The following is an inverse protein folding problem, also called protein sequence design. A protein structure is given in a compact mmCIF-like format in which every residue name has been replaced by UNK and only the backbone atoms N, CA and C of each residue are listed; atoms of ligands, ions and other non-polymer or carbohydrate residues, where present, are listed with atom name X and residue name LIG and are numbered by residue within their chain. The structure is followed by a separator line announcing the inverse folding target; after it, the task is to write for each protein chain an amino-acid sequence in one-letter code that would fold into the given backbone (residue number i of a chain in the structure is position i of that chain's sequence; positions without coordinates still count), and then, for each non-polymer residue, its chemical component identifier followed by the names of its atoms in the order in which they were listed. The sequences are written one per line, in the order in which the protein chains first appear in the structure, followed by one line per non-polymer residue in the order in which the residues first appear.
data_IF_243924125518
#
_entry.id   IF_243924125518
#
_cell.length_a   1.000
_cell.length_b   1.000
_cell.length_c   1.000
_cell.angle_alpha   90.00
_cell.angle_beta   90.00
_cell.angle_gamma   90.00
#
_symmetry.space_group_name_H-M   'P 1'
#
loop_
_entity.id
_entity.type
_entity.pdbx_description
1 polymer ?
#
# COMPACT_ATOMS: atom_id res chain seq x y z
N UNK A 1 17.76 48.21 33.45
CA UNK A 1 17.83 47.32 32.44
C UNK A 1 17.49 45.87 33.27
N UNK A 2 16.06 45.56 32.63
CA UNK A 2 15.68 44.34 32.94
C UNK A 2 15.82 43.45 31.34
N UNK A 3 16.67 42.33 31.35
CA UNK A 3 16.63 41.55 30.36
C UNK A 3 15.83 40.27 30.51
N UNK A 4 14.86 40.29 29.56
CA UNK A 4 13.80 39.31 29.70
C UNK A 4 14.06 38.10 28.71
N UNK A 5 14.52 36.79 29.56
CA UNK A 5 14.98 35.91 29.07
C UNK A 5 13.62 35.01 28.70
N UNK A 6 13.36 35.28 26.99
CA UNK A 6 12.30 34.76 26.40
C UNK A 6 12.55 33.16 26.47
N UNK A 7 11.69 32.33 27.50
CA UNK A 7 12.11 30.98 27.20
C UNK A 7 10.50 30.25 26.00
N UNK A 8 11.19 29.82 25.00
CA UNK A 8 10.69 29.70 23.85
C UNK A 8 10.68 28.04 24.12
N UNK A 9 9.22 27.41 24.82
CA UNK A 9 8.95 26.40 24.93
C UNK A 9 8.70 25.86 23.60
N UNK A 10 9.53 24.73 22.95
CA UNK A 10 9.84 23.39 21.71
C UNK A 10 8.94 22.40 22.06
N UNK A 11 7.42 22.83 21.71
CA UNK A 11 6.50 21.91 21.88
C UNK A 11 7.12 20.42 20.38
N UNK A 12 7.66 19.86 20.80
CA UNK A 12 8.18 18.72 20.22
C UNK A 12 6.73 18.15 19.68
N UNK A 13 6.38 18.26 18.71
CA UNK A 13 5.25 17.12 18.28
C UNK A 13 5.65 15.82 18.28
N UNK A 14 5.99 14.90 19.30
CA UNK A 14 6.26 13.55 18.57
C UNK A 14 5.02 12.79 17.96
N UNK A 15 5.27 13.34 16.83
CA UNK A 15 4.69 12.35 15.67
C UNK A 15 5.06 10.73 16.43
N UNK A 16 3.81 10.17 16.30
CA UNK A 16 3.21 8.72 17.10
C UNK A 16 4.23 7.87 15.42
N UNK A 17 5.23 7.39 16.39
CA UNK A 17 6.53 6.98 15.55
C UNK A 17 5.72 5.60 15.04
N UNK A 18 4.89 5.02 14.36
CA UNK A 18 3.65 4.14 14.14
C UNK A 18 4.09 3.05 14.58
N UNK A 19 3.89 2.18 15.65
CA UNK A 19 4.08 1.05 15.70
C UNK A 19 3.52 -0.06 15.02
N UNK A 20 4.59 0.02 13.47
CA UNK A 20 3.55 -1.05 12.40
C UNK A 20 4.63 -2.15 12.79
N UNK A 21 4.07 -3.47 11.88
CA UNK A 21 4.49 -4.79 12.43
C UNK A 21 5.96 -5.06 11.85
N UNK A 22 6.63 -5.58 12.26
CA UNK A 22 7.76 -6.18 11.78
C UNK A 22 7.75 -6.74 10.60
N UNK A 23 9.02 -6.37 9.63
CA UNK A 23 9.13 -7.28 8.42
C UNK A 23 8.79 -6.31 7.13
N UNK A 24 8.54 -6.93 5.83
CA UNK A 24 8.41 -6.35 4.75
C UNK A 24 6.81 -6.20 3.94
N UNK A 25 5.96 -5.67 3.93
CA UNK A 25 5.28 -5.45 3.36
C UNK A 25 4.45 -4.68 2.30
N UNK A 26 3.27 -4.36 1.78
CA UNK A 26 2.80 -3.45 0.89
C UNK A 26 1.65 -3.95 1.44
N UNK A 27 0.58 -2.76 1.64
CA UNK A 27 -0.72 -1.76 1.64
C UNK A 27 -0.84 -1.15 0.42
N UNK A 28 -2.44 -1.02 0.06
CA UNK A 28 -2.97 0.27 -0.71
C UNK A 28 -3.23 1.11 0.10
N UNK A 29 -2.55 2.27 -1.00
CA UNK A 29 -2.48 3.79 -0.12
C UNK A 29 -3.60 4.63 0.10
N UNK A 30 -4.12 4.95 1.65
CA UNK A 30 -5.16 5.29 1.66
C UNK A 30 -5.24 6.93 1.47
N UNK A 31 -6.50 7.54 0.91
CA UNK A 31 -6.25 9.07 0.90
C UNK A 31 -5.48 10.07 1.75
N UNK A 32 -5.29 9.18 2.83
CA UNK A 32 -4.03 9.92 3.88
C UNK A 32 -2.78 10.18 3.88
N UNK A 33 -2.17 9.57 2.65
CA UNK A 33 -0.71 9.38 2.14
C UNK A 33 -0.33 7.95 3.34
N UNK A 34 1.36 7.71 2.42
CA UNK A 34 2.22 6.69 3.13
C UNK A 34 1.97 7.49 4.95
N UNK A 35 2.54 6.65 5.72
CA UNK A 35 3.16 6.43 6.34
C UNK A 35 4.84 6.66 6.21
N UNK A 36 5.27 8.01 7.00
CA UNK A 36 6.80 8.75 7.33
C UNK A 36 7.72 7.52 6.90
N UNK A 37 8.45 7.74 5.62
CA UNK A 37 9.71 6.58 5.58
C UNK A 37 9.16 5.63 4.93
N UNK A 38 7.76 5.23 4.10
CA UNK A 38 7.39 4.13 3.41
C UNK A 38 7.88 4.57 2.07
N UNK A 39 7.93 3.35 1.26
CA UNK A 39 8.33 3.38 0.01
C UNK A 39 6.86 3.71 -0.97
N UNK A 40 6.78 4.75 -2.06
CA UNK A 40 5.38 4.35 -2.78
C UNK A 40 5.87 3.92 -4.05
N UNK A 41 4.51 3.49 -5.09
CA UNK A 41 4.28 2.88 -6.43
C UNK A 41 3.18 2.92 -6.33
N UNK A 42 2.52 2.67 -7.70
CA UNK A 42 1.68 2.74 -8.38
C UNK A 42 1.74 1.66 -9.65
N UNK A 43 0.33 1.34 -9.49
CA UNK A 43 -0.20 0.58 -11.10
C UNK A 43 -1.21 1.15 -12.09
N UNK A 44 -1.28 1.50 -13.14
CA UNK A 44 -2.29 2.09 -13.95
C UNK A 44 -2.37 0.68 -14.50
N UNK A 45 -4.25 0.27 -14.28
CA UNK A 45 -4.53 -0.75 -15.30
C UNK A 45 -5.88 -0.41 -16.26
N UNK A 46 -5.01 -0.51 -17.24
CA UNK A 46 -6.18 -0.48 -18.26
C UNK A 46 -6.81 -1.55 -18.71
N UNK A 47 -7.75 -1.06 -18.04
CA UNK A 47 -9.36 -2.39 -17.92
C UNK A 47 -9.77 -2.35 -19.35
N UNK A 48 -11.04 -3.16 -19.19
CA UNK A 48 -11.56 -3.55 -21.03
C UNK A 48 -12.15 -2.26 -21.23
N UNK A 49 -11.84 -1.81 -22.37
CA UNK A 49 -12.18 -0.75 -22.83
C UNK A 49 -13.84 -0.62 -23.04
N UNK A 50 -14.12 -2.03 -23.17
CA UNK A 50 -15.81 -2.27 -23.87
C UNK A 50 -16.31 -3.42 -22.99
N UNK A 51 -17.49 -2.50 -22.56
CA UNK A 51 -19.01 -3.35 -21.75
C UNK A 51 -18.11 -3.10 -20.47
N UNK A 52 -16.76 -2.30 -19.90
CA UNK A 52 -16.32 -2.12 -18.58
C UNK A 52 -17.78 -2.32 -17.23
N UNK A 53 -17.50 -3.19 -16.38
CA UNK A 53 -18.34 -2.99 -15.19
C UNK A 53 -17.53 -2.75 -13.99
N UNK A 54 -16.38 -2.10 -13.75
CA UNK A 54 -15.67 -1.53 -13.11
C UNK A 54 -16.63 -0.39 -11.82
N UNK A 55 -16.63 -0.96 -10.42
CA UNK A 55 -17.46 -0.27 -9.74
C UNK A 55 -16.88 0.01 -8.46
N UNK A 56 -16.67 1.15 -8.15
CA UNK A 56 -16.33 1.54 -6.77
C UNK A 56 -17.73 2.58 -5.46
N UNK A 57 -17.16 2.19 -4.49
CA UNK A 57 -18.08 2.72 -3.85
C UNK A 57 -18.16 4.38 -3.48
N UNK A 58 -19.73 5.08 -3.10
CA UNK A 58 -18.96 6.56 -3.27
C UNK A 58 -18.42 6.38 -1.69
N UNK A 59 -17.51 7.46 -1.85
CA UNK A 59 -16.42 7.32 -0.42
C UNK A 59 -15.69 6.72 -0.55
N UNK A 60 -15.13 6.08 -1.01
CA UNK A 60 -14.10 5.25 -0.61
C UNK A 60 -12.71 5.48 -0.05
N UNK A 61 -12.28 4.93 0.02
CA UNK A 61 -10.60 5.74 1.11
C UNK A 61 -9.36 5.44 0.61
N UNK A 62 -9.09 4.70 -0.73
CA UNK A 62 -8.24 4.68 -1.54
C UNK A 62 -7.84 5.79 -2.27
N UNK A 63 -6.56 6.01 -2.42
CA UNK A 63 -5.99 6.99 -3.67
C UNK A 63 -5.31 6.16 -4.69
N UNK A 64 -5.92 7.24 -5.76
CA UNK A 64 -6.21 6.71 -6.95
C UNK A 64 -7.37 7.46 -7.80
N UNK A 65 -7.19 6.62 -9.04
CA UNK A 65 -8.33 7.05 -10.23
C UNK A 65 -8.74 6.00 -9.87
N UNK A 66 -10.32 5.87 -10.14
CA UNK A 66 -11.46 4.60 -10.10
C UNK A 66 -12.21 4.97 -11.11
N UNK A 67 -12.31 4.63 -12.34
CA UNK A 67 -13.23 4.54 -13.75
C UNK A 67 -13.23 3.53 -14.80
N UNK A 68 -13.17 3.88 -16.18
CA UNK A 68 -12.83 2.65 -17.30
C UNK A 68 -11.73 2.23 -16.42
N UNK A 69 -10.36 2.84 -16.47
CA UNK A 69 -9.04 2.43 -15.93
C UNK A 69 -8.89 2.73 -14.09
N UNK A 70 -8.18 1.55 -14.03
CA UNK A 70 -7.85 2.03 -12.59
C UNK A 70 -6.39 2.40 -12.50
N UNK A 71 -6.06 3.06 -10.90
CA UNK A 71 -4.96 3.46 -11.00
C UNK A 71 -4.82 3.03 -9.60
N UNK A 72 -4.15 1.82 -8.96
CA UNK A 72 -3.87 2.08 -7.34
C UNK A 72 -2.32 2.42 -7.22
N UNK A 73 -2.09 3.16 -6.13
CA UNK A 73 -1.49 3.68 -5.10
C UNK A 73 -1.08 2.66 -4.15
N UNK A 74 0.34 2.03 -3.69
CA UNK A 74 0.78 1.75 -2.95
C UNK A 74 1.89 2.03 -2.13
N UNK A 75 1.98 1.64 -0.63
CA UNK A 75 2.59 2.34 0.47
C UNK A 75 3.25 0.90 0.72
N UNK A 76 4.55 0.72 0.37
CA UNK A 76 5.53 -0.15 0.67
C UNK A 76 6.67 -0.03 1.91
N UNK A 77 6.23 -0.65 2.99
CA UNK A 77 7.53 -0.86 3.90
C UNK A 77 8.45 -1.52 3.60
N UNK A 78 9.90 -0.92 3.78
CA UNK A 78 10.43 -1.52 3.25
C UNK A 78 11.80 -2.24 5.05
N UNK A 79 12.60 -2.49 4.70
CA UNK A 79 13.74 -2.97 6.07
C UNK A 79 14.29 -1.81 6.81
N UNK A 80 14.35 -0.65 5.85
CA UNK A 80 14.96 1.30 6.22
C UNK A 80 13.80 1.71 6.63
N UNK A 81 12.80 1.36 6.68
CA UNK A 81 11.67 2.40 7.32
C UNK A 81 11.80 1.99 8.34
N UNK A 82 12.14 3.52 9.13
CA UNK A 82 11.94 3.72 10.88
C UNK A 82 10.33 3.17 11.19
N UNK A 83 10.71 2.08 12.24
CA UNK A 83 8.90 1.59 12.28
C UNK A 83 9.13 0.16 13.81
N UNK A 84 8.37 0.68 14.45
CA UNK A 84 8.72 -0.03 15.97
C UNK A 84 8.72 -1.84 15.34
N UNK A 85 8.98 -2.61 16.65
CA UNK A 85 9.55 -3.82 16.73
C UNK A 85 7.70 -4.63 17.36
N UNK A 86 6.77 -4.02 16.83
CA UNK A 86 5.62 -4.28 17.25
C UNK A 86 5.25 -5.73 16.10
N UNK A 87 4.37 -6.91 16.84
CA UNK A 87 3.96 -7.89 16.29
C UNK A 87 2.41 -7.55 15.65
N UNK A 88 1.99 -8.79 14.25
CA UNK A 88 1.15 -8.11 13.75
C UNK A 88 -0.43 -8.72 14.46
N UNK A 89 -1.24 -7.37 14.25
CA UNK A 89 -2.00 -6.78 14.91
C UNK A 89 -3.30 -8.43 14.53
N UNK A 90 -3.80 -8.90 15.90
CA UNK A 90 -4.65 -10.38 15.87
C UNK A 90 -5.77 -9.93 14.87
N UNK A 91 -6.22 -10.71 13.84
CA UNK A 91 -7.22 -10.53 12.88
C UNK A 91 -7.46 -11.36 11.81
N UNK A 92 -8.48 -11.48 10.82
CA UNK A 92 -8.66 -11.44 9.61
C UNK A 92 -8.30 -10.98 8.61
N UNK A 93 -7.13 -10.72 7.88
CA UNK A 93 -7.19 -9.65 6.65
C UNK A 93 -5.97 -10.23 5.78
N UNK A 94 -6.07 -9.42 4.77
CA UNK A 94 -4.41 -10.04 3.99
C UNK A 94 -3.71 -8.32 3.79
N UNK A 95 -2.14 -8.78 3.52
CA UNK A 95 -1.82 -7.55 2.56
C UNK A 95 -0.86 -7.84 1.26
N UNK A 96 -0.69 -7.03 0.69
CA UNK A 96 -0.04 -6.96 -0.40
C UNK A 96 1.28 -7.72 -0.12
N UNK A 97 2.03 -8.80 -0.92
CA UNK A 97 3.24 -9.30 -0.23
C UNK A 97 4.44 -8.36 -0.89
N UNK A 98 5.65 -8.52 0.09
CA UNK A 98 6.77 -7.55 -0.28
C UNK A 98 7.79 -8.94 -0.27
N UNK A 99 8.18 -9.39 -1.23
CA UNK A 99 9.32 -9.94 -1.21
C UNK A 99 9.32 -11.39 -1.24
N UNK A 100 9.89 -12.60 -1.27
CA UNK A 100 9.61 -14.28 -1.39
C UNK A 100 8.85 -14.82 -0.65
N UNK A 101 8.51 -13.98 0.79
CA UNK A 101 7.98 -14.92 1.71
C UNK A 101 6.58 -14.44 2.23
N UNK A 102 5.38 -14.98 3.01
CA UNK A 102 4.50 -14.03 3.90
C UNK A 102 5.07 -13.79 5.74
N UNK A 103 4.68 -13.17 6.11
CA UNK A 103 4.99 -12.47 7.45
C UNK A 103 4.54 -13.85 8.45
N UNK A 104 5.15 -14.05 9.26
CA UNK A 104 4.46 -15.63 10.31
C UNK A 104 3.19 -15.21 10.54
N UNK A 105 2.83 -16.38 10.23
CA UNK A 105 0.91 -16.74 10.66
C UNK A 105 0.47 -16.06 9.69
N UNK A 106 0.85 -15.61 8.27
CA UNK A 106 0.29 -15.34 6.89
C UNK A 106 0.69 -16.39 5.82
N UNK A 107 -0.48 -16.93 5.19
CA UNK A 107 -0.62 -17.83 4.08
C UNK A 107 -0.38 -16.94 2.58
N UNK A 108 0.50 -17.21 2.03
CA UNK A 108 0.47 -17.25 0.48
C UNK A 108 -0.69 -17.17 -0.23
N UNK A 109 -1.17 -16.54 -1.08
CA UNK A 109 -1.73 -16.07 -2.18
C UNK A 109 -1.94 -15.39 -3.58
N UNK A 110 -2.53 -15.08 -4.53
CA UNK A 110 -2.48 -14.61 -5.51
C UNK A 110 -3.47 -14.02 -6.20
N UNK A 111 -4.01 -12.73 -6.88
CA UNK A 111 -5.41 -12.35 -7.65
C UNK A 111 -4.36 -12.10 -9.08
N UNK A 112 -4.92 -12.45 -9.85
CA UNK A 112 -5.03 -12.22 -11.24
C UNK A 112 -5.91 -11.59 -11.89
N UNK A 113 -5.81 -10.11 -12.30
CA UNK A 113 -6.72 -9.50 -13.38
C UNK A 113 -6.10 -9.21 -14.41
N UNK A 114 -6.96 -9.88 -15.26
CA UNK A 114 -7.44 -9.41 -16.88
C UNK A 114 -7.12 -8.54 -17.20
N UNK A 115 -6.33 -7.62 -17.76
CA UNK A 115 -6.49 -6.03 -18.18
C UNK A 115 -6.81 -6.12 -20.04
N UNK A 116 -7.12 -5.24 -20.53
CA UNK A 116 -7.14 -5.15 -21.63
C UNK A 116 -6.26 -5.76 -22.76
N UNK A 117 -7.09 -6.47 -23.45
CA UNK A 117 -6.31 -7.63 -24.62
C UNK A 117 -5.43 -7.05 -25.85
N UNK A 118 -6.03 -6.02 -26.33
CA UNK A 118 -6.18 -5.04 -27.42
C UNK A 118 -4.90 -4.26 -27.28
N UNK A 119 -5.49 -2.82 -27.31
CA UNK A 119 -4.48 -1.68 -26.64
C UNK A 119 -3.98 -1.48 -25.40
N UNK A 120 -4.24 -2.80 -24.91
CA UNK A 120 -3.21 -2.00 -23.40
C UNK A 120 -1.84 -1.56 -23.10
N UNK A 121 -2.67 -0.23 -21.88
CA UNK A 121 -1.66 0.88 -22.31
C UNK A 121 -1.33 0.64 -20.68
N UNK A 122 -1.57 -0.48 -20.12
CA UNK A 122 -0.52 -0.66 -18.59
C UNK A 122 0.95 0.44 -18.00
N UNK A 123 0.38 1.01 -17.22
CA UNK A 123 1.92 1.40 -16.54
C UNK A 123 2.09 1.41 -15.37
N UNK A 124 3.13 1.28 -14.73
CA UNK A 124 3.67 1.16 -13.26
C UNK A 124 4.89 1.93 -13.14
N UNK A 125 5.36 2.41 -11.74
CA UNK A 125 6.74 2.65 -11.09
C UNK A 125 6.42 2.77 -10.15
N UNK A 126 8.00 2.93 -9.55
CA UNK A 126 7.50 3.39 -7.98
C UNK A 126 8.20 1.63 -7.21
N UNK A 127 7.80 1.64 -6.00
CA UNK A 127 7.82 0.33 -5.53
C UNK A 127 6.43 -0.40 -5.23
N UNK A 128 6.56 -1.51 -5.95
CA UNK A 128 4.79 -2.62 -6.48
C UNK A 128 4.91 -3.77 -5.46
N UNK A 129 4.09 -4.52 -4.61
CA UNK A 129 3.99 -5.47 -4.12
C UNK A 129 4.99 -6.32 -4.91
N UNK A 130 4.77 -7.80 -4.76
CA UNK A 130 4.91 -8.39 -5.29
C UNK A 130 4.33 -9.28 -6.44
N UNK A 131 4.22 -9.59 -7.80
CA UNK A 131 3.59 -9.65 -8.55
C UNK A 131 4.29 -9.69 -9.72
N UNK A 132 3.24 -9.87 -11.08
CA UNK A 132 3.96 -9.42 -12.15
C UNK A 132 2.50 -8.49 -12.85
N UNK A 133 3.72 -7.31 -13.54
CA UNK A 133 2.80 -6.50 -13.97
C UNK A 133 3.45 -6.19 -15.63
N UNK A 134 2.65 -6.93 -16.10
CA UNK A 134 2.77 -7.42 -17.73
C UNK A 134 1.86 -6.75 -18.50
N UNK A 135 1.35 -7.73 -19.38
CA UNK A 135 -0.05 -7.92 -20.47
C UNK A 135 -1.49 -7.47 -19.32
N UNK A 136 -1.03 -8.95 -18.19
CA UNK A 136 -2.04 -8.77 -17.08
C UNK A 136 -1.79 -8.30 -15.79
N UNK A 137 -2.08 -8.14 -14.64
CA UNK A 137 -2.16 -8.13 -13.13
C UNK A 137 -2.09 -9.28 -12.41
N UNK A 138 -1.39 -9.59 -12.36
CA UNK A 138 -0.94 -10.75 -10.95
C UNK A 138 -0.36 -10.06 -9.65
N UNK A 139 -1.52 -9.98 -8.66
CA UNK A 139 -0.51 -9.23 -7.52
C UNK A 139 -0.53 -10.61 -6.24
N UNK A 140 0.18 -10.88 -5.82
CA UNK A 140 0.92 -12.35 -4.66
C UNK A 140 0.19 -11.43 -3.81
N UNK A 141 -0.37 -12.00 -2.32
CA UNK A 141 -0.87 -11.50 -1.01
C UNK A 141 -0.90 -12.41 0.06
N UNK A 142 -0.59 -11.95 1.25
CA UNK A 142 -0.64 -12.57 2.05
C UNK A 142 -1.81 -12.79 3.08
N UNK A 143 -2.82 -13.48 3.37
CA UNK A 143 -3.71 -13.88 4.12
C UNK A 143 -3.68 -14.42 5.61
N UNK A 144 -4.37 -13.83 6.71
CA UNK A 144 -4.09 -14.59 7.50
C UNK A 144 -5.53 -14.35 8.23
N UNK A 145 -6.22 -16.02 8.67
CA UNK A 145 -7.29 -15.94 8.99
C UNK A 145 -6.72 -17.17 10.30
N UNK A 146 -7.82 -17.44 11.02
CA UNK A 146 -8.21 -18.79 11.90
C UNK A 146 -8.10 -20.02 11.36
N UNK A 147 -6.98 -21.16 11.39
CA UNK A 147 -6.94 -22.71 10.89
C UNK A 147 -7.85 -22.75 11.75
#
# INVERSE_FOLDING_TARGET
MLSILSLILMVSTAYAVGLWPKGTYTLVKPKAGCPFGWKEGWRDQDNEDTRICNRITHGHHFYGTFGVNMMFHYCTKDEHAISGHSDWPRGNYCILRQGISCPPGFHMGSILWDDEDKRNSNAFEGILPSGTFDKDTLINYCCRYPI
#
